data_IF_334271408261
#
_entry.id   IF_334271408261
#
_cell.length_a   1.000
_cell.length_b   1.000
_cell.length_c   1.000
_cell.angle_alpha   90.00
_cell.angle_beta   90.00
_cell.angle_gamma   90.00
#
_symmetry.space_group_name_H-M   'P 1'
#
loop_
_entity.id
_entity.type
_entity.pdbx_description
1 polymer ?
#
# COMPACT_ATOMS: atom_id res chain seq x y z
N UNK A 1 -9.88 1.42 7.19
CA UNK A 1 -9.47 2.76 6.76
C UNK A 1 -7.90 3.19 7.44
N UNK A 2 -6.82 3.22 6.48
CA UNK A 2 -5.63 3.49 7.02
C UNK A 2 -5.43 4.49 7.46
N UNK A 3 -4.70 4.51 8.84
CA UNK A 3 -4.61 6.10 9.57
C UNK A 3 -3.67 6.92 8.89
N UNK A 4 -3.30 6.61 7.95
CA UNK A 4 -1.88 7.28 6.73
C UNK A 4 -1.76 7.99 5.58
N UNK A 5 -3.54 7.74 4.74
CA UNK A 5 -3.60 8.01 3.36
C UNK A 5 -4.77 7.47 2.67
N UNK A 6 -4.95 7.97 1.72
CA UNK A 6 -6.10 7.52 0.10
C UNK A 6 -5.09 6.29 -0.22
N UNK A 7 -5.85 5.27 -0.56
CA UNK A 7 -5.03 4.67 -1.85
C UNK A 7 -6.21 4.69 -2.95
N UNK A 8 -5.49 4.80 -4.54
CA UNK A 8 -5.97 4.76 -5.69
C UNK A 8 -5.63 3.48 -6.53
N UNK A 9 -6.70 2.88 -6.63
CA UNK A 9 -6.02 1.58 -8.01
C UNK A 9 -5.84 2.57 -9.32
N UNK A 10 -4.44 2.13 -9.84
CA UNK A 10 -4.23 2.84 -11.02
C UNK A 10 -3.62 2.07 -12.07
N UNK A 11 -4.01 2.22 -13.35
CA UNK A 11 -3.29 1.27 -14.83
C UNK A 11 -2.44 2.22 -15.20
N UNK A 12 -0.50 1.37 -15.35
CA UNK A 12 -0.01 1.94 -15.76
C UNK A 12 -0.46 1.46 -17.45
N UNK A 13 -0.11 2.88 -17.84
CA UNK A 13 -0.38 2.77 -19.64
C UNK A 13 0.43 2.16 -20.29
N UNK A 14 1.71 1.70 -20.26
CA UNK A 14 2.37 1.16 -21.46
C UNK A 14 2.39 -0.42 -20.96
N UNK A 15 1.85 -1.23 -19.95
CA UNK A 15 2.18 -2.32 -19.91
C UNK A 15 0.79 -2.86 -19.41
N UNK A 16 -0.79 -1.99 -19.16
CA UNK A 16 -1.78 -2.44 -18.56
C UNK A 16 -2.34 -2.89 -16.80
N UNK A 17 -0.53 -2.91 -16.76
CA UNK A 17 -0.52 -3.55 -15.30
C UNK A 17 -1.42 -2.42 -14.32
N UNK A 18 -1.77 -2.91 -13.19
CA UNK A 18 -2.56 -2.46 -12.31
C UNK A 18 -1.74 -2.34 -10.74
N UNK A 19 -1.92 -1.23 -10.57
CA UNK A 19 -0.73 -0.48 -9.20
C UNK A 19 -1.77 0.25 -8.35
N UNK A 20 -1.00 0.72 -7.28
CA UNK A 20 -2.16 1.42 -6.38
C UNK A 20 -0.46 2.64 -6.11
N UNK A 21 -1.46 3.83 -6.25
CA UNK A 21 -0.94 4.85 -5.63
C UNK A 21 -1.39 5.15 -3.95
N UNK A 22 -0.86 5.20 -3.32
CA UNK A 22 -1.12 5.58 -2.02
C UNK A 22 -0.53 7.25 -1.71
N UNK A 23 -1.40 7.71 -1.59
CA UNK A 23 -1.52 9.38 -1.29
C UNK A 23 -1.41 9.79 -0.06
N UNK A 24 -0.73 10.40 0.35
CA UNK A 24 -0.18 11.30 1.48
C UNK A 24 -0.52 12.65 1.75
N UNK A 25 -1.19 13.28 2.21
CA UNK A 25 -1.00 14.71 2.24
C UNK A 25 0.18 15.45 3.16
N UNK A 26 0.82 16.23 2.68
CA UNK A 26 1.87 17.21 3.20
C UNK A 26 1.83 18.75 3.03
N UNK A 27 1.00 18.95 4.67
CA UNK A 27 0.88 20.46 5.20
C UNK A 27 1.68 21.12 6.14
N UNK A 28 2.87 19.71 6.38
CA UNK A 28 3.85 20.64 7.27
C UNK A 28 5.41 19.69 6.49
N UNK A 29 6.46 20.67 6.74
CA UNK A 29 7.42 20.28 7.12
C UNK A 29 7.99 18.39 7.47
N UNK A 30 7.46 18.08 8.76
CA UNK A 30 7.23 17.23 9.68
C UNK A 30 6.51 16.01 8.57
N UNK A 31 5.68 16.46 8.22
CA UNK A 31 4.47 15.55 7.03
C UNK A 31 5.58 14.89 6.41
N UNK A 32 6.22 16.01 5.91
CA UNK A 32 7.29 15.92 4.49
C UNK A 32 8.37 14.61 4.79
N UNK A 33 9.06 14.87 5.79
CA UNK A 33 10.11 14.12 6.39
C UNK A 33 9.14 12.49 6.97
N UNK A 34 8.18 12.51 7.23
CA UNK A 34 7.48 11.16 7.20
C UNK A 34 7.28 10.24 6.33
N UNK A 35 6.91 10.70 5.17
CA UNK A 35 6.14 10.43 3.83
C UNK A 35 7.76 9.91 2.93
N UNK A 36 8.53 10.73 3.25
CA UNK A 36 10.11 10.33 2.47
C UNK A 36 10.67 9.39 3.20
N UNK A 37 10.72 9.08 4.74
CA UNK A 37 11.13 7.78 5.90
C UNK A 37 9.90 6.90 5.31
N UNK A 38 9.07 7.06 4.88
CA UNK A 38 8.10 5.45 4.71
C UNK A 38 9.03 5.32 3.27
N UNK A 39 9.05 6.13 2.25
CA UNK A 39 9.43 5.62 0.58
C UNK A 39 10.66 5.05 0.98
N UNK A 40 11.89 5.64 2.01
CA UNK A 40 13.21 5.45 1.51
C UNK A 40 13.17 3.61 2.55
N UNK A 41 12.48 3.76 3.68
CA UNK A 41 11.59 2.21 4.18
C UNK A 41 11.68 1.27 3.21
N UNK A 42 10.27 1.47 1.97
CA UNK A 42 9.73 0.82 1.59
C UNK A 42 10.92 0.18 0.66
N UNK A 43 11.69 1.76 -0.04
CA UNK A 43 12.52 1.70 -1.07
C UNK A 43 13.83 0.12 -0.80
N UNK A 44 14.30 0.06 0.06
CA UNK A 44 15.25 -0.41 0.85
C UNK A 44 14.74 -1.71 1.29
N UNK A 45 13.54 -2.26 1.69
CA UNK A 45 13.22 -4.04 2.08
C UNK A 45 12.41 -4.14 0.58
N UNK A 46 13.04 -5.19 -0.01
CA UNK A 46 12.76 -6.08 -0.60
C UNK A 46 12.59 -7.19 -0.51
N UNK A 47 11.08 -7.87 -0.86
CA UNK A 47 11.37 -9.44 -0.06
C UNK A 47 9.68 -9.68 -0.88
N UNK A 48 10.10 -11.22 -1.13
CA UNK A 48 8.65 -11.17 -1.60
C UNK A 48 7.70 -11.77 -0.86
N UNK A 49 7.69 -11.46 0.04
CA UNK A 49 6.53 -11.31 1.49
C UNK A 49 6.30 -9.89 1.79
N UNK A 50 6.37 -9.00 1.15
CA UNK A 50 7.08 -7.00 1.33
C UNK A 50 6.30 -6.73 0.14
N UNK A 51 5.33 -5.55 0.04
CA UNK A 51 4.21 -4.94 -0.94
C UNK A 51 5.70 -4.17 -1.86
N UNK A 52 5.71 -4.55 -3.35
CA UNK A 52 6.70 -4.09 -4.32
C UNK A 52 6.53 -2.50 -4.28
N UNK A 53 7.63 -1.78 -4.12
CA UNK A 53 7.85 -0.44 -4.56
C UNK A 53 8.50 -0.01 -5.59
N UNK A 54 8.13 0.99 -6.37
CA UNK A 54 7.80 1.20 -7.44
C UNK A 54 8.73 2.49 -7.67
N UNK A 55 8.29 3.45 -6.71
CA UNK A 55 8.98 4.97 -6.95
C UNK A 55 8.05 5.86 -6.21
N UNK A 56 8.51 6.93 -5.33
CA UNK A 56 7.67 8.25 -5.30
C UNK A 56 7.03 9.17 -6.42
N UNK A 57 6.26 9.64 -6.33
CA UNK A 57 5.87 11.02 -6.80
C UNK A 57 5.09 12.09 -5.70
N UNK A 58 5.83 13.74 -6.16
CA UNK A 58 5.29 14.39 -5.48
C UNK A 58 4.22 15.84 -6.45
N UNK A 59 3.05 16.06 -5.91
CA UNK A 59 2.70 17.25 -6.65
C UNK A 59 1.90 17.71 -5.80
N UNK A 60 2.23 18.93 -5.65
CA UNK A 60 1.71 20.43 -4.86
C UNK A 60 1.62 19.76 -3.41
N UNK A 61 0.93 19.94 -2.17
CA UNK A 61 0.60 19.30 -1.37
C UNK A 61 1.08 18.08 -0.74
N UNK A 62 0.45 17.06 -1.99
CA UNK A 62 0.30 15.89 -1.85
C UNK A 62 1.86 14.96 -2.38
N UNK A 63 1.53 13.76 -1.59
CA UNK A 63 2.83 12.70 -1.98
C UNK A 63 2.28 11.39 -2.43
N UNK A 64 2.72 10.78 -3.45
CA UNK A 64 2.20 9.43 -3.54
C UNK A 64 2.97 8.45 -3.53
N UNK A 65 3.09 6.99 -2.83
CA UNK A 65 4.04 6.11 -3.52
C UNK A 65 3.65 4.99 -4.30
N UNK A 66 3.94 4.74 -5.18
CA UNK A 66 3.34 3.60 -6.68
C UNK A 66 4.30 2.22 -5.59
N UNK A 67 3.23 1.55 -5.58
CA UNK A 67 3.04 0.20 -5.46
C UNK A 67 2.37 -0.71 -5.72
N UNK A 68 2.87 -2.00 -5.62
CA UNK A 68 2.12 -3.03 -6.02
C UNK A 68 0.90 -3.13 -5.70
N UNK A 69 -0.36 -4.00 -6.23
CA UNK A 69 -1.86 -4.09 -6.44
C UNK A 69 -1.85 -5.39 -5.59
N UNK A 70 -2.54 -5.51 -4.62
CA UNK A 70 -2.75 -7.05 -4.03
C UNK A 70 -3.98 -7.49 -4.22
N UNK A 71 -4.13 -8.21 -5.03
CA UNK A 71 -6.01 -8.49 -5.67
C UNK A 71 -6.74 -9.10 -4.82
N UNK A 72 -6.09 -9.74 -3.53
CA UNK A 72 -7.22 -10.60 -2.46
C UNK A 72 -7.46 -9.88 -1.22
N UNK A 73 -7.28 -8.85 -1.00
CA UNK A 73 -7.57 -7.88 -0.51
C UNK A 73 -6.73 -7.64 0.75
N UNK A 74 -7.48 -7.11 1.72
CA UNK A 74 -6.89 -7.00 3.36
C UNK A 74 -7.04 -8.74 4.34
N UNK A 75 -5.75 -8.47 4.79
CA UNK A 75 -6.18 -10.54 5.84
C UNK A 75 -6.87 -10.67 6.65
N UNK A 76 -7.68 -8.96 7.31
CA UNK A 76 -8.56 -8.99 8.19
C UNK A 76 -10.12 -9.08 7.31
N UNK A 77 -10.26 -8.59 5.87
CA UNK A 77 -11.13 -8.91 5.83
C UNK A 77 -11.34 -10.51 5.49
N UNK A 78 -10.17 -11.07 5.41
CA UNK A 78 -10.30 -12.32 5.05
C UNK A 78 -10.75 -13.38 6.31
N UNK A 79 -10.12 -13.17 7.56
CA UNK A 79 -10.43 -13.26 8.73
C UNK A 79 -11.88 -13.66 9.00
N UNK A 80 -12.66 -12.19 8.69
CA UNK A 80 -13.69 -11.38 9.00
C UNK A 80 -14.58 -12.61 8.06
N UNK A 81 -14.47 -13.10 7.08
CA UNK A 81 -14.96 -13.81 5.80
C UNK A 81 -15.36 -15.23 6.14
N UNK A 82 -13.60 -15.63 6.82
CA UNK A 82 -13.97 -17.12 7.42
C UNK A 82 -14.89 -16.75 8.57
N UNK A 83 -14.20 -15.96 9.63
CA UNK A 83 -15.99 -16.52 10.77
C UNK A 83 -16.86 -16.45 10.66
N UNK A 84 -17.65 -15.87 9.64
CA UNK A 84 -18.96 -15.66 9.14
C UNK A 84 -19.37 -17.18 8.40
N UNK A 85 -18.19 -17.42 8.11
CA UNK A 85 -18.62 -18.93 7.23
C UNK A 85 -18.40 -20.24 8.07
N UNK A 86 -17.98 -20.13 9.59
CA UNK A 86 -18.02 -21.06 10.72
C UNK A 86 -16.60 -21.24 10.34
N UNK A 87 -16.00 -21.30 9.69
CA UNK A 87 -14.57 -21.82 9.24
C UNK A 87 -13.79 -21.73 10.35
N UNK A 88 -12.21 -22.76 10.79
CA UNK A 88 -11.53 -22.70 11.30
C UNK A 88 -10.44 -22.93 10.65
N UNK A 89 -8.96 -21.65 10.73
CA UNK A 89 -8.21 -22.00 10.02
C UNK A 89 -7.17 -21.99 10.80
N UNK A 90 -5.68 -23.13 10.74
CA UNK A 90 -5.02 -23.63 11.49
C UNK A 90 -3.55 -22.67 10.88
N UNK A 91 -2.65 -22.45 11.86
CA UNK A 91 -1.37 -21.87 11.46
C UNK A 91 -0.24 -22.64 11.00
N UNK A 92 -0.54 -24.16 11.03
CA UNK A 92 0.12 -25.44 10.57
C UNK A 92 0.03 -26.15 9.07
N UNK A 93 -0.84 -25.11 7.85
CA UNK A 93 -0.89 -25.56 6.44
C UNK A 93 0.11 -25.73 5.87
#
# INVERSE_FOLDING_TARGET
HGSFGSAFLVTEIASGKQLVWKRMTIVSKEDRRMALSEAEILRNNKSEFLVQYYGPFEDESEFYILMQYCDKGDLRQNINRLRKLGAVVNEDV
#
